data_IF_108583850293
#
_entry.id   IF_108583850293
#
_cell.length_a   1.000
_cell.length_b   1.000
_cell.length_c   1.000
_cell.angle_alpha   90.00
_cell.angle_beta   90.00
_cell.angle_gamma   90.00
#
_symmetry.space_group_name_H-M   'P 1'
#
loop_
_entity.id
_entity.type
_entity.pdbx_description
1 polymer ?
#
# COMPACT_ATOMS: atom_id res chain seq x y z
N UNK A 1 -7.88 27.81 -2.65
CA UNK A 1 -8.50 26.47 -2.28
C UNK A 1 -8.54 26.05 -3.53
N UNK A 2 -8.15 24.71 -3.29
CA UNK A 2 -7.63 24.29 -5.00
C UNK A 2 -9.02 23.79 -5.18
N UNK A 3 -9.44 23.62 -6.80
CA UNK A 3 -10.34 23.69 -7.56
C UNK A 3 -10.93 22.10 -7.69
N UNK A 4 -11.94 21.74 -7.10
CA UNK A 4 -13.01 20.73 -7.36
C UNK A 4 -12.50 19.82 -8.55
N UNK A 5 -11.20 19.37 -8.89
CA UNK A 5 -11.01 18.43 -9.79
C UNK A 5 -12.50 17.26 -9.76
N UNK A 6 -13.18 16.89 -11.04
CA UNK A 6 -13.50 15.69 -11.12
C UNK A 6 -12.87 14.34 -10.52
N UNK A 7 -13.84 13.37 -9.78
CA UNK A 7 -13.49 12.37 -9.23
C UNK A 7 -12.88 11.34 -10.74
N UNK A 8 -13.61 11.38 -11.35
CA UNK A 8 -12.61 10.82 -12.66
C UNK A 8 -11.38 10.95 -13.33
N UNK A 9 -11.05 12.51 -12.88
CA UNK A 9 -9.73 12.64 -13.27
C UNK A 9 -8.96 12.47 -12.43
N UNK A 10 -8.85 12.56 -11.09
CA UNK A 10 -8.52 12.30 -10.42
C UNK A 10 -8.16 10.85 -10.11
N UNK A 11 -8.96 10.10 -10.32
CA UNK A 11 -8.88 8.29 -10.56
C UNK A 11 -7.94 7.91 -11.69
N UNK A 12 -7.98 8.98 -12.52
CA UNK A 12 -7.73 8.76 -13.91
C UNK A 12 -5.94 9.16 -13.14
N UNK A 13 -5.56 9.93 -12.84
CA UNK A 13 -4.67 10.32 -13.08
C UNK A 13 -3.74 9.65 -11.91
N UNK A 14 -4.09 9.17 -10.64
CA UNK A 14 -3.93 8.71 -9.70
C UNK A 14 -3.43 6.89 -10.11
N UNK A 15 -4.35 6.81 -11.70
CA UNK A 15 -3.95 4.95 -12.06
C UNK A 15 -2.84 5.83 -12.49
N UNK A 16 -2.95 6.70 -13.41
CA UNK A 16 -1.51 6.70 -14.14
C UNK A 16 0.22 6.29 -13.51
N UNK A 17 -0.22 7.58 -12.49
CA UNK A 17 0.79 7.40 -11.20
C UNK A 17 1.32 6.33 -10.53
N UNK A 18 0.29 5.32 -10.20
CA UNK A 18 0.17 4.31 -10.05
C UNK A 18 0.83 3.15 -10.41
N UNK A 19 0.62 3.09 -11.84
CA UNK A 19 1.41 2.71 -13.44
C UNK A 19 3.00 2.82 -13.19
N UNK A 20 3.44 3.97 -13.10
CA UNK A 20 4.88 4.53 -13.15
C UNK A 20 5.69 3.76 -11.81
N UNK A 21 4.91 4.65 -11.17
CA UNK A 21 5.88 3.72 -9.56
C UNK A 21 5.57 2.55 -9.87
N UNK A 22 4.63 1.38 -9.90
CA UNK A 22 4.33 -0.22 -10.19
C UNK A 22 6.03 -0.03 -11.16
N UNK A 23 5.89 0.14 -12.37
CA UNK A 23 7.31 -0.18 -13.05
C UNK A 23 8.28 0.03 -12.40
N UNK A 24 8.22 0.92 -12.19
CA UNK A 24 10.09 1.53 -11.13
C UNK A 24 10.32 0.87 -9.65
N UNK A 25 9.05 0.43 -9.30
CA UNK A 25 8.90 -0.80 -8.36
C UNK A 25 9.96 -2.08 -8.55
N UNK A 26 9.19 -2.57 -9.82
CA UNK A 26 9.55 -3.67 -10.55
C UNK A 26 11.02 -3.22 -10.81
N UNK A 27 11.44 -2.71 -11.67
CA UNK A 27 12.43 -2.49 -12.45
C UNK A 27 13.71 -2.45 -11.24
N UNK A 28 13.34 -1.16 -9.98
CA UNK A 28 14.15 -1.88 -8.85
C UNK A 28 14.54 -2.79 -8.16
N UNK A 29 13.01 -3.79 -7.86
CA UNK A 29 13.12 -5.27 -7.39
C UNK A 29 14.48 -6.06 -8.20
N UNK A 30 14.46 -5.52 -9.34
CA UNK A 30 15.43 -6.41 -10.55
C UNK A 30 16.35 -6.48 -10.23
N UNK A 31 16.90 -5.08 -10.30
CA UNK A 31 18.31 -4.49 -9.46
C UNK A 31 18.73 -5.08 -8.70
N UNK A 32 18.03 -5.31 -7.35
CA UNK A 32 18.84 -6.31 -6.36
C UNK A 32 19.10 -7.02 -6.41
N UNK A 33 20.04 -7.53 -5.39
CA UNK A 33 20.53 -8.67 -5.74
C UNK A 33 19.10 -9.46 -4.15
N UNK A 34 19.18 -10.91 -4.12
CA UNK A 34 18.50 -11.28 -3.44
C UNK A 34 18.92 -11.37 -1.71
N UNK A 35 20.31 -11.11 -1.55
CA UNK A 35 20.55 -10.70 -0.20
C UNK A 35 20.06 -9.62 0.52
N UNK A 36 20.19 -8.79 -0.44
CA UNK A 36 19.98 -7.16 -0.49
C UNK A 36 18.54 -7.14 -0.25
N UNK A 37 17.17 -7.55 -0.90
CA UNK A 37 16.21 -7.67 -0.62
C UNK A 37 16.08 -8.03 0.70
N UNK A 38 16.65 -8.97 1.42
CA UNK A 38 16.57 -10.09 2.57
C UNK A 38 17.03 -9.25 3.60
N UNK A 39 17.90 -8.44 3.20
CA UNK A 39 18.37 -7.33 4.64
C UNK A 39 17.45 -6.26 4.58
N UNK A 40 17.20 -5.65 3.71
CA UNK A 40 16.28 -4.58 3.78
C UNK A 40 14.75 -5.26 4.59
N UNK A 41 14.00 -6.45 4.46
CA UNK A 41 13.59 -6.78 4.86
C UNK A 41 13.54 -7.18 6.08
N UNK A 42 14.88 -7.86 6.54
CA UNK A 42 14.38 -8.25 7.81
C UNK A 42 14.97 -7.12 8.95
N UNK A 43 15.53 -5.69 8.18
CA UNK A 43 15.16 -4.37 8.87
C UNK A 43 13.62 -3.65 9.08
N UNK A 44 13.03 -3.79 8.23
CA UNK A 44 11.72 -2.82 7.96
C UNK A 44 10.73 -3.65 8.03
N UNK A 45 10.92 -5.52 8.05
CA UNK A 45 9.58 -6.30 7.92
C UNK A 45 8.83 -5.89 9.42
N UNK A 46 7.91 -5.41 9.49
CA UNK A 46 6.78 -5.42 10.62
C UNK A 46 7.11 -4.12 11.12
N UNK A 47 7.89 -2.92 10.65
CA UNK A 47 8.22 -1.58 11.35
C UNK A 47 7.24 -0.68 10.69
N UNK A 48 6.80 0.24 11.70
CA UNK A 48 6.05 1.53 11.10
C UNK A 48 6.42 2.36 10.46
N UNK A 49 6.24 2.79 9.10
CA UNK A 49 7.21 3.33 8.15
C UNK A 49 7.12 4.42 8.55
N UNK A 50 6.54 5.39 9.40
CA UNK A 50 6.31 6.63 10.20
C UNK A 50 7.34 6.79 11.13
N UNK A 51 7.04 5.44 12.20
CA UNK A 51 7.95 5.97 14.04
C UNK A 51 9.27 4.89 13.52
N UNK A 52 8.69 3.97 12.56
CA UNK A 52 9.72 2.88 13.27
C UNK A 52 9.84 1.78 14.05
N UNK A 53 8.50 1.58 15.35
CA UNK A 53 8.10 1.13 15.91
C UNK A 53 7.75 -0.52 15.63
N UNK A 54 7.53 -1.56 16.18
CA UNK A 54 7.26 -2.81 15.56
C UNK A 54 5.48 -3.02 15.53
N UNK A 55 5.19 -2.99 14.21
CA UNK A 55 3.39 -3.34 14.73
C UNK A 55 3.26 -4.28 14.80
N UNK A 56 1.88 -4.88 15.03
CA UNK A 56 1.78 -5.88 15.78
C UNK A 56 -0.29 -6.31 15.02
N UNK A 57 -0.19 -7.73 14.85
CA UNK A 57 -1.25 -7.65 14.15
C UNK A 57 -2.47 -7.38 14.82
N UNK A 58 -3.65 -7.12 14.64
CA UNK A 58 -4.67 -7.04 15.24
C UNK A 58 -5.63 -7.81 14.14
N UNK A 59 -7.09 -8.20 14.69
CA UNK A 59 -7.85 -8.46 13.70
C UNK A 59 -9.28 -7.35 13.68
N UNK A 60 -9.78 -6.95 12.67
CA UNK A 60 -10.82 -5.92 12.68
C UNK A 60 -11.87 -6.23 11.39
N UNK A 61 -13.24 -6.97 11.42
CA UNK A 61 -14.06 -7.71 10.69
C UNK A 61 -13.27 -8.69 10.02
N UNK A 62 -12.77 -9.69 11.21
CA UNK A 62 -12.26 -10.44 10.00
C UNK A 62 -11.40 -10.47 9.28
N UNK A 63 -10.41 -9.25 8.90
CA UNK A 63 -9.18 -9.45 8.39
C UNK A 63 -8.29 -8.80 9.49
N UNK A 64 -6.65 -9.50 9.10
CA UNK A 64 -5.53 -9.06 10.03
C UNK A 64 -5.05 -7.85 9.30
N UNK A 65 -4.65 -6.72 9.99
CA UNK A 65 -4.24 -5.63 9.90
C UNK A 65 -2.71 -5.73 10.97
N UNK A 66 -2.41 -4.62 10.45
CA UNK A 66 -0.90 -4.13 11.22
C UNK A 66 -1.56 -3.02 12.13
N UNK A 67 -1.19 -2.81 12.85
CA UNK A 67 -1.41 -1.84 13.92
C UNK A 67 -0.10 -1.70 14.33
N UNK A 68 0.60 -0.20 14.63
CA UNK A 68 1.22 0.70 14.96
C UNK A 68 1.07 1.22 16.59
N UNK A 69 1.31 0.91 17.51
CA UNK A 69 0.77 1.08 18.84
C UNK A 69 1.72 2.42 19.08
N UNK A 70 2.49 2.59 18.82
CA UNK A 70 3.46 4.08 19.00
C UNK A 70 2.77 4.97 18.42
N UNK A 71 2.61 4.92 17.31
CA UNK A 71 1.77 6.31 16.45
C UNK A 71 0.35 5.89 16.13
N UNK A 72 0.06 5.20 16.15
CA UNK A 72 -1.48 4.77 15.75
C UNK A 72 -2.01 4.74 14.54
N UNK A 73 -0.96 4.26 13.99
CA UNK A 73 -0.82 3.89 12.33
C UNK A 73 -1.41 2.38 12.16
N UNK A 74 -1.91 2.47 10.75
CA UNK A 74 -2.40 1.30 10.23
C UNK A 74 -1.98 0.64 9.15
N UNK A 75 -1.71 -0.11 8.48
CA UNK A 75 -1.03 -0.72 7.56
C UNK A 75 -1.84 -1.84 6.99
N UNK A 76 -2.60 -1.83 6.02
CA UNK A 76 -2.76 -2.38 5.15
C UNK A 76 -2.38 -3.12 4.11
N UNK A 77 -1.93 -4.58 3.76
CA UNK A 77 -2.17 -4.68 2.85
C UNK A 77 -2.94 -4.94 1.53
N UNK A 78 -2.67 -5.30 0.42
CA UNK A 78 -3.28 -5.62 -1.29
C UNK A 78 -4.64 -5.89 -0.93
N UNK A 79 -5.71 -5.30 -0.61
CA UNK A 79 -7.71 -5.85 -0.87
C UNK A 79 -7.91 -5.52 0.59
N UNK A 80 -7.37 -5.37 1.75
CA UNK A 80 -7.74 -5.75 3.34
C UNK A 80 -8.41 -4.32 3.53
N UNK A 81 -7.56 -3.34 3.06
CA UNK A 81 -9.06 -2.11 3.21
C UNK A 81 -9.97 -1.62 2.34
N UNK A 82 -10.17 -2.58 1.28
CA UNK A 82 -11.95 -3.01 0.42
C UNK A 82 -12.72 -4.15 1.48
N UNK A 83 -12.10 -5.09 2.15
CA UNK A 83 -12.99 -5.82 2.63
C UNK A 83 -12.99 -5.12 4.02
N UNK A 84 -12.86 -4.07 4.66
CA UNK A 84 -13.24 -3.76 5.74
C UNK A 84 -14.32 -2.89 5.33
N UNK A 85 -13.50 -1.95 4.90
CA UNK A 85 -14.90 -0.59 3.99
C UNK A 85 -15.96 -1.17 3.57
N UNK A 86 -16.17 -2.46 2.73
CA UNK A 86 -17.06 -2.98 2.02
C UNK A 86 -17.19 -1.74 0.98
N UNK A 87 -16.21 -1.03 0.39
CA UNK A 87 -16.06 -0.57 -1.06
C UNK A 87 -15.55 -0.92 -1.56
N UNK A 88 -16.44 -1.49 -2.46
CA UNK A 88 -15.94 -1.41 -4.33
C UNK A 88 -15.89 -0.31 -5.07
N UNK A 89 -14.75 0.55 -4.70
CA UNK A 89 -15.04 1.76 -5.59
C UNK A 89 -13.77 1.86 -6.89
N UNK A 90 -13.90 2.15 -7.97
CA UNK A 90 -13.15 2.16 -9.54
C UNK A 90 -11.82 2.65 -9.06
N UNK A 91 -11.45 3.22 -8.05
CA UNK A 91 -9.82 3.40 -7.89
C UNK A 91 -9.20 2.67 -7.09
N UNK A 92 -9.81 1.70 -6.19
CA UNK A 92 -8.98 0.44 -5.52
C UNK A 92 -9.40 -0.37 -6.63
N UNK A 93 -10.50 -0.94 -7.48
CA UNK A 93 -10.19 -1.66 -8.56
C UNK A 93 -8.80 -1.62 -9.51
N UNK A 94 -9.02 -0.35 -10.01
CA UNK A 94 -7.48 0.76 -10.92
C UNK A 94 -6.30 0.31 -10.07
N UNK A 95 -6.14 0.44 -8.98
CA UNK A 95 -5.02 -0.03 -7.78
C UNK A 95 -5.10 -1.77 -8.26
N UNK A 96 -5.72 -2.48 -7.67
CA UNK A 96 -5.83 -3.54 -7.81
C UNK A 96 -5.16 -4.45 -9.22
N UNK A 97 -5.35 -3.56 -10.27
CA UNK A 97 -5.14 -3.82 -11.79
C UNK A 97 -3.74 -3.28 -12.01
N UNK A 98 -3.48 -2.70 -11.51
CA UNK A 98 -2.04 -2.47 -11.69
C UNK A 98 -1.23 -3.30 -10.98
N UNK A 99 -1.67 -3.61 -9.42
CA UNK A 99 -0.13 -4.20 -8.62
C UNK A 99 -0.51 -5.83 -8.86
N UNK A 100 -1.68 -6.25 -10.22
CA UNK A 100 -1.51 -7.49 -10.62
C UNK A 100 -0.76 -8.18 -11.44
N UNK A 101 -0.30 -6.64 -12.57
CA UNK A 101 0.50 -6.78 -13.71
C UNK A 101 1.85 -7.22 -13.55
#
# INVERSE_FOLDING_TARGET
>A
MPLKTNNQEDEYFAKQEAIKLRKLALKTAQEMSVQDKKQIKEKHYMHCPKCGMKMHIIHINDVEVDKCFGCGGLFFDDGELEKISGREGSFFEAVHEVLDR
#
